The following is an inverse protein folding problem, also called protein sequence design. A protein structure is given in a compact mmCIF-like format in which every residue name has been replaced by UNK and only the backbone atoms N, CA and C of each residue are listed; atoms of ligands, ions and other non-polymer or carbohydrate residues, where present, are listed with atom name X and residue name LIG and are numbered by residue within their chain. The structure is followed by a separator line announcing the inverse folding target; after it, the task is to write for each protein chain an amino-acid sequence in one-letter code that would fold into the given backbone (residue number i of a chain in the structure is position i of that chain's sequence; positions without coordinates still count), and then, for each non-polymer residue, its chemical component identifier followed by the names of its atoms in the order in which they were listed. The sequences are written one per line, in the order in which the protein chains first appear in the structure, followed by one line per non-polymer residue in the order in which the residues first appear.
data_IF_575975219874
#
_entry.id   IF_575975219874
#
_cell.length_a   1.000
_cell.length_b   1.000
_cell.length_c   1.000
_cell.angle_alpha   90.00
_cell.angle_beta   90.00
_cell.angle_gamma   90.00
#
_symmetry.space_group_name_H-M   'P 1'
#
loop_
_entity.id
_entity.type
_entity.pdbx_description
1 polymer ?
#
# COMPACT_ATOMS: atom_id res chain seq x y z
N UNK A 1 -7.62 25.98 27.57
CA UNK A 1 -8.25 25.84 26.39
C UNK A 1 -8.65 24.80 25.36
N UNK A 2 -10.42 24.66 25.42
CA UNK A 2 -10.78 23.43 25.09
C UNK A 2 -10.63 22.51 23.69
N UNK A 3 -10.07 21.55 23.61
CA UNK A 3 -9.84 20.87 22.45
C UNK A 3 -11.09 20.17 22.43
N UNK A 4 -11.64 20.77 21.05
CA UNK A 4 -12.97 19.79 20.61
C UNK A 4 -12.66 18.65 19.58
N UNK A 5 -12.87 17.70 20.18
CA UNK A 5 -12.65 16.45 19.39
C UNK A 5 -13.75 16.17 18.35
N UNK A 6 -14.06 16.34 16.74
CA UNK A 6 -14.99 15.81 16.20
C UNK A 6 -15.01 14.06 16.05
N UNK A 7 -16.41 13.74 15.72
CA UNK A 7 -16.25 12.27 16.01
C UNK A 7 -16.01 11.88 14.29
N UNK A 8 -15.17 11.34 13.79
CA UNK A 8 -15.06 10.38 12.67
C UNK A 8 -16.52 9.35 12.47
N UNK A 9 -17.01 9.77 11.39
CA UNK A 9 -18.01 9.32 11.34
C UNK A 9 -17.49 7.47 10.72
N UNK A 10 -17.36 5.97 11.23
CA UNK A 10 -18.18 5.23 10.32
C UNK A 10 -18.59 4.79 9.72
N UNK A 11 -18.90 4.66 8.27
CA UNK A 11 -20.22 3.61 7.82
C UNK A 11 -20.01 2.37 8.08
N UNK A 12 -21.02 2.16 9.23
CA UNK A 12 -21.09 0.60 8.96
C UNK A 12 -22.72 0.22 7.78
N UNK A 13 -22.37 -0.53 7.24
CA UNK A 13 -23.36 -1.39 6.53
C UNK A 13 -23.19 -2.45 5.42
N UNK A 14 -23.40 -3.56 5.77
CA UNK A 14 -23.02 -4.81 5.94
C UNK A 14 -23.30 -5.02 4.04
N UNK A 15 -22.75 -6.25 3.75
CA UNK A 15 -23.29 -6.95 2.56
C UNK A 15 -22.68 -8.18 2.84
N UNK A 16 -23.49 -9.58 3.05
CA UNK A 16 -23.52 -10.60 3.49
C UNK A 16 -22.63 -11.16 1.88
N UNK A 17 -21.70 -11.39 1.86
CA UNK A 17 -21.17 -12.15 0.43
C UNK A 17 -20.50 -13.31 0.80
N UNK A 18 -20.77 -14.51 1.08
CA UNK A 18 -20.05 -15.97 1.67
C UNK A 18 -19.34 -16.21 0.91
N UNK A 19 -18.09 -16.08 0.88
CA UNK A 19 -17.12 -16.67 0.08
C UNK A 19 -16.40 -17.88 1.23
N UNK A 20 -16.26 -19.32 1.55
CA UNK A 20 -15.87 -19.69 2.25
C UNK A 20 -14.31 -20.08 2.02
N UNK A 21 -13.47 -19.25 2.84
CA UNK A 21 -11.85 -19.13 2.82
C UNK A 21 -12.44 -19.64 4.86
N UNK A 22 -11.98 -21.17 4.90
CA UNK A 22 -11.77 -21.15 6.36
C UNK A 22 -10.44 -20.69 7.15
N UNK A 23 -10.56 -19.48 7.72
CA UNK A 23 -9.74 -19.25 8.54
C UNK A 23 -9.07 -20.41 9.84
N UNK A 24 -8.49 -20.82 10.02
CA UNK A 24 -7.82 -22.21 11.14
C UNK A 24 -9.18 -21.48 12.09
N UNK A 25 -9.81 -22.05 12.26
CA UNK A 25 -10.83 -21.71 13.68
C UNK A 25 -9.93 -22.22 14.98
N UNK A 26 -9.48 -21.31 16.02
CA UNK A 26 -9.05 -21.93 17.04
C UNK A 26 -9.95 -22.70 18.19
N UNK A 27 -10.25 -23.75 17.67
CA UNK A 27 -11.22 -24.65 17.90
C UNK A 27 -10.88 -25.52 18.82
N UNK A 28 -9.03 -25.24 19.61
CA UNK A 28 -8.57 -25.79 20.65
C UNK A 28 -8.58 -25.15 22.41
N UNK A 29 -9.07 -24.29 21.93
CA UNK A 29 -8.91 -23.48 23.44
C UNK A 29 -10.02 -23.50 24.71
N UNK A 30 -10.39 -24.60 24.80
CA UNK A 30 -11.21 -24.50 25.92
C UNK A 30 -10.78 -26.60 26.69
N UNK A 31 -9.74 -25.93 27.32
CA UNK A 31 -9.37 -27.13 28.34
C UNK A 31 -7.78 -27.39 28.39
N UNK A 32 -7.17 -26.34 29.12
CA UNK A 32 -5.89 -26.77 29.99
C UNK A 32 -5.39 -25.53 30.71
N UNK A 33 -5.23 -25.48 31.99
CA UNK A 33 -4.33 -24.28 32.60
C UNK A 33 -3.42 -23.94 31.66
N UNK A 34 -3.25 -22.38 31.28
CA UNK A 34 -2.66 -21.38 29.99
C UNK A 34 -1.61 -21.39 30.76
N UNK A 35 -0.15 -22.33 30.36
CA UNK A 35 1.17 -21.75 30.75
C UNK A 35 1.18 -21.06 29.14
N UNK A 36 1.68 -19.81 29.45
CA UNK A 36 2.20 -19.16 28.35
C UNK A 36 2.91 -20.25 27.34
N UNK A 37 2.66 -19.66 25.86
CA UNK A 37 3.38 -20.97 25.17
C UNK A 37 4.84 -20.67 24.95
N UNK A 38 5.40 -21.51 24.78
CA UNK A 38 7.17 -21.37 24.68
C UNK A 38 7.46 -20.80 23.64
N UNK A 39 8.81 -20.17 24.19
CA UNK A 39 9.09 -19.22 23.11
C UNK A 39 10.11 -19.84 22.42
N UNK A 40 10.08 -20.01 21.30
CA UNK A 40 11.60 -20.87 20.13
C UNK A 40 12.06 -19.64 19.74
N UNK A 41 12.27 -18.15 20.29
CA UNK A 41 12.91 -17.31 19.25
C UNK A 41 14.35 -17.43 19.38
N UNK A 42 15.01 -17.89 20.44
CA UNK A 42 16.43 -17.91 20.82
C UNK A 42 16.68 -18.93 20.01
N UNK A 43 16.25 -20.08 19.53
CA UNK A 43 16.23 -21.22 18.82
C UNK A 43 16.60 -20.70 17.33
N UNK A 44 15.65 -20.39 16.58
CA UNK A 44 15.21 -20.06 15.44
C UNK A 44 16.37 -19.31 14.93
N UNK A 45 16.79 -18.22 16.03
CA UNK A 45 17.97 -16.89 15.86
C UNK A 45 18.97 -17.69 16.03
N UNK A 46 19.24 -18.63 16.55
CA UNK A 46 20.35 -19.02 16.78
C UNK A 46 20.67 -20.39 15.47
N UNK A 47 20.06 -20.82 14.81
CA UNK A 47 19.84 -21.67 13.99
C UNK A 47 20.13 -20.50 12.74
N UNK A 48 19.65 -19.41 12.62
CA UNK A 48 19.77 -18.70 11.46
C UNK A 48 21.35 -17.75 11.32
N UNK A 49 21.45 -17.19 12.47
CA UNK A 49 23.10 -17.34 12.93
C UNK A 49 24.08 -18.23 12.45
N UNK A 50 23.88 -19.48 13.03
CA UNK A 50 24.29 -20.90 12.78
C UNK A 50 24.74 -20.73 11.01
N UNK A 51 23.83 -20.89 10.39
CA UNK A 51 23.39 -20.88 9.00
C UNK A 51 24.81 -19.75 7.93
N UNK A 52 24.55 -18.50 8.51
CA UNK A 52 25.20 -17.53 8.08
C UNK A 52 26.38 -17.40 8.66
N UNK A 53 27.01 -18.14 9.80
CA UNK A 53 28.58 -18.20 9.93
C UNK A 53 29.23 -19.61 8.89
N UNK A 54 27.93 -20.57 8.44
CA UNK A 54 28.87 -21.15 7.99
C UNK A 54 29.05 -20.77 6.08
N UNK A 55 28.48 -19.59 6.04
CA UNK A 55 28.36 -19.11 4.75
C UNK A 55 26.98 -18.83 3.85
N UNK A 56 26.01 -18.92 4.61
CA UNK A 56 24.79 -19.18 3.83
C UNK A 56 23.94 -20.85 4.04
N UNK A 57 22.87 -20.60 3.66
CA UNK A 57 21.73 -21.82 3.34
C UNK A 57 20.63 -21.94 4.02
N UNK A 58 19.90 -23.11 4.22
CA UNK A 58 18.23 -23.04 4.94
C UNK A 58 17.80 -23.06 5.79
N UNK A 59 17.44 -22.34 6.69
CA UNK A 59 16.97 -22.76 7.62
C UNK A 59 14.97 -23.05 7.77
N UNK A 60 15.35 -24.11 7.81
CA UNK A 60 13.94 -25.26 7.78
C UNK A 60 12.90 -24.88 9.12
N UNK A 61 11.92 -23.84 8.92
CA UNK A 61 10.88 -24.22 9.95
C UNK A 61 9.26 -25.24 9.46
N UNK A 62 9.78 -26.75 10.27
CA UNK A 62 8.60 -27.56 10.05
C UNK A 62 7.31 -27.29 10.20
N UNK A 63 7.18 -28.65 9.89
CA UNK A 63 5.08 -28.79 10.66
C UNK A 63 4.90 -27.87 12.35
N UNK A 64 3.99 -27.52 12.14
CA UNK A 64 3.39 -27.18 13.71
C UNK A 64 3.50 -25.29 14.06
N UNK A 65 3.22 -25.26 14.85
CA UNK A 65 2.72 -23.64 15.47
C UNK A 65 4.09 -23.38 16.81
N UNK A 66 5.25 -22.29 15.88
CA UNK A 66 6.47 -21.92 16.52
C UNK A 66 6.13 -20.72 16.95
N UNK A 67 6.02 -20.20 18.53
CA UNK A 67 5.71 -19.16 18.81
C UNK A 67 7.57 -18.43 19.04
N UNK A 68 7.48 -17.19 18.56
CA UNK A 68 8.51 -16.59 18.50
C UNK A 68 8.41 -14.73 18.89
N UNK A 69 9.29 -14.09 19.21
CA UNK A 69 9.10 -12.46 18.80
C UNK A 69 9.92 -12.69 18.07
N UNK A 70 10.67 -11.11 17.71
CA UNK A 70 11.47 -10.60 16.88
C UNK A 70 12.75 -11.16 16.21
N UNK A 71 12.79 -11.72 14.82
CA UNK A 71 14.05 -12.44 14.07
C UNK A 71 14.68 -11.42 12.99
N UNK A 72 16.22 -12.05 13.64
CA UNK A 72 17.07 -11.10 12.45
C UNK A 72 17.41 -12.13 11.32
N UNK A 73 17.60 -11.90 10.13
CA UNK A 73 17.86 -12.20 9.31
C UNK A 73 18.91 -12.37 8.63
N UNK A 74 19.74 -13.03 7.50
CA UNK A 74 21.49 -12.53 7.74
C UNK A 74 21.66 -13.28 6.56
N UNK A 75 22.25 -12.22 5.73
CA UNK A 75 23.12 -12.66 4.24
C UNK A 75 23.32 -14.37 4.05
N UNK A 76 22.66 -14.62 2.67
CA UNK A 76 23.13 -15.85 2.11
C UNK A 76 22.15 -16.59 3.31
N UNK A 77 21.02 -16.01 4.02
CA UNK A 77 20.22 -17.53 4.49
C UNK A 77 18.92 -17.55 3.82
N UNK A 78 18.54 -18.47 3.33
CA UNK A 78 17.16 -18.73 3.27
C UNK A 78 16.25 -19.07 4.32
N UNK A 79 15.22 -18.84 4.85
CA UNK A 79 13.63 -18.96 6.14
C UNK A 79 12.93 -19.81 5.44
N UNK A 80 13.21 -20.99 5.08
CA UNK A 80 11.68 -21.78 4.54
C UNK A 80 10.73 -21.76 5.67
N UNK A 81 9.77 -21.42 5.12
CA UNK A 81 8.65 -21.74 6.34
C UNK A 81 7.85 -22.81 5.66
N UNK A 82 7.84 -24.14 5.79
CA UNK A 82 7.35 -25.26 5.15
C UNK A 82 5.56 -25.10 4.85
N UNK A 83 5.38 -26.30 4.28
CA UNK A 83 3.66 -26.73 4.56
C UNK A 83 3.53 -27.28 5.54
N UNK A 84 2.36 -26.81 6.23
CA UNK A 84 1.74 -26.80 7.71
C UNK A 84 2.54 -26.01 8.76
N UNK A 85 3.65 -25.55 8.36
CA UNK A 85 4.24 -24.70 9.52
C UNK A 85 3.74 -23.08 10.00
N UNK A 86 3.56 -22.69 11.28
CA UNK A 86 3.28 -21.48 11.27
C UNK A 86 4.27 -20.70 12.36
N UNK A 87 4.80 -19.79 11.81
CA UNK A 87 5.35 -18.82 12.41
C UNK A 87 4.71 -17.64 13.03
N UNK A 88 4.54 -17.69 14.54
CA UNK A 88 2.90 -17.34 14.99
C UNK A 88 4.51 -16.00 15.94
N UNK A 89 4.39 -14.85 15.96
CA UNK A 89 4.62 -13.72 16.52
C UNK A 89 3.96 -12.88 17.67
N UNK A 90 4.86 -13.49 18.66
CA UNK A 90 3.74 -13.45 20.08
C UNK A 90 3.58 -11.25 20.29
N UNK A 91 2.73 -11.14 20.35
CA UNK A 91 2.56 -9.90 20.29
C UNK A 91 2.74 -8.67 21.53
N UNK A 92 3.77 -8.99 22.60
CA UNK A 92 4.62 -8.24 23.44
C UNK A 92 5.41 -7.69 23.35
N UNK A 93 5.21 -6.14 23.43
CA UNK A 93 6.62 -5.33 23.12
C UNK A 93 7.57 -5.32 23.44
N UNK A 94 7.78 -6.10 24.54
CA UNK A 94 9.36 -6.88 25.20
C UNK A 94 9.78 -7.24 24.73
N UNK A 95 9.80 -8.43 23.53
CA UNK A 95 10.06 -9.41 22.27
C UNK A 95 10.59 -8.53 21.09
N UNK A 96 10.40 -7.33 21.12
CA UNK A 96 10.87 -6.63 19.77
C UNK A 96 11.17 -5.30 19.92
N UNK A 97 13.04 -5.82 20.45
CA UNK A 97 13.57 -4.72 20.48
C UNK A 97 13.58 -3.42 20.01
N UNK A 98 13.92 -1.82 20.24
CA UNK A 98 13.81 -0.72 19.49
C UNK A 98 15.08 -0.75 18.41
N UNK A 99 15.30 -0.70 16.90
CA UNK A 99 15.77 -0.76 16.46
C UNK A 99 15.83 1.09 15.12
N UNK A 100 17.03 1.38 15.14
CA UNK A 100 16.45 2.70 13.91
C UNK A 100 16.59 2.22 12.52
N UNK A 101 14.93 2.43 11.95
CA UNK A 101 14.82 2.00 10.53
C UNK A 101 13.95 3.08 10.35
N UNK A 102 13.08 3.50 9.24
CA UNK A 102 12.25 3.78 8.64
C UNK A 102 10.49 3.67 8.98
N UNK A 103 9.86 4.71 9.29
CA UNK A 103 8.51 4.93 9.51
C UNK A 103 7.79 6.28 8.50
N UNK A 104 6.97 5.94 8.08
CA UNK A 104 6.20 6.51 7.44
C UNK A 104 7.37 8.02 6.57
N UNK A 105 8.12 7.47 5.65
CA UNK A 105 9.34 7.99 5.67
C UNK A 105 10.86 8.46 6.27
N UNK A 106 10.39 8.39 7.32
CA UNK A 106 11.30 8.72 8.67
C UNK A 106 12.37 8.07 9.24
N UNK A 107 13.70 8.07 9.15
CA UNK A 107 14.43 7.61 10.03
C UNK A 107 14.28 7.92 11.53
N UNK A 108 13.72 6.81 12.33
CA UNK A 108 13.35 6.72 13.91
C UNK A 108 13.72 5.50 14.91
N UNK A 109 13.23 5.44 15.97
CA UNK A 109 13.12 4.50 16.33
C UNK A 109 12.31 3.71 16.67
N UNK A 110 11.78 2.29 15.73
CA UNK A 110 10.68 1.50 15.72
C UNK A 110 11.12 0.54 16.49
N UNK A 111 9.81 -0.08 16.87
CA UNK A 111 9.92 -1.27 17.11
C UNK A 111 10.58 -2.22 16.20
N UNK A 112 11.14 -3.16 16.34
CA UNK A 112 11.66 -4.34 15.30
C UNK A 112 11.21 -5.07 14.62
N UNK A 113 10.71 -4.97 13.32
CA UNK A 113 10.00 -6.00 12.41
C UNK A 113 10.18 -7.61 12.99
N UNK A 114 8.87 -8.07 12.70
CA UNK A 114 8.64 -9.75 13.48
C UNK A 114 10.33 -10.12 12.74
N UNK A 115 9.84 -10.00 11.12
CA UNK A 115 10.93 -10.64 10.81
C UNK A 115 12.44 -9.43 9.94
N UNK A 116 13.04 -9.05 10.30
CA UNK A 116 14.26 -7.95 10.29
C UNK A 116 15.55 -8.00 10.01
N UNK A 117 15.48 -7.49 8.33
CA UNK A 117 17.28 -7.23 8.20
C UNK A 117 17.57 -6.32 7.80
N UNK A 118 18.51 -5.80 7.70
CA UNK A 118 19.55 -4.39 7.76
C UNK A 118 20.95 -4.66 6.70
N UNK A 119 20.96 -4.26 5.86
CA UNK A 119 22.29 -4.22 5.42
C UNK A 119 22.61 -5.10 4.53
N UNK A 120 21.76 -6.92 4.92
CA UNK A 120 21.94 -8.05 4.19
C UNK A 120 21.74 -8.35 2.80
N UNK A 121 22.49 -9.34 2.52
CA UNK A 121 22.41 -9.76 0.62
C UNK A 121 21.75 -11.22 0.30
N UNK A 122 21.55 -11.17 -0.42
CA UNK A 122 21.14 -12.60 -0.79
C UNK A 122 20.34 -13.22 0.37
N UNK A 123 19.14 -12.42 0.72
CA UNK A 123 18.43 -13.10 1.75
C UNK A 123 16.97 -13.60 1.06
N UNK A 124 16.76 -14.55 1.48
CA UNK A 124 15.46 -15.39 0.96
C UNK A 124 14.39 -15.91 2.13
N UNK A 125 12.80 -15.40 2.12
CA UNK A 125 12.02 -15.74 2.79
C UNK A 125 11.07 -16.95 2.22
N UNK A 126 10.89 -18.04 2.09
CA UNK A 126 9.95 -18.61 1.08
C UNK A 126 9.09 -19.99 1.50
N UNK A 127 8.06 -20.72 1.07
CA UNK A 127 7.47 -21.83 1.51
C UNK A 127 5.93 -21.74 1.47
N UNK A 128 5.45 -22.46 2.09
CA UNK A 128 4.25 -22.75 2.02
C UNK A 128 3.31 -22.87 2.74
N UNK A 129 4.09 -22.19 4.38
CA UNK A 129 3.64 -22.21 5.57
C UNK A 129 3.27 -20.92 5.33
N UNK A 130 2.83 -20.37 6.86
CA UNK A 130 2.77 -19.38 7.56
C UNK A 130 3.03 -18.51 8.04
N UNK A 131 3.27 -16.84 8.40
CA UNK A 131 3.93 -16.11 8.60
C UNK A 131 2.90 -15.49 9.07
N UNK A 132 2.46 -16.04 10.65
CA UNK A 132 1.24 -14.95 11.31
C UNK A 132 1.78 -14.07 12.36
N UNK A 133 1.63 -12.33 12.25
CA UNK A 133 1.60 -11.24 12.48
C UNK A 133 1.16 -11.31 14.12
N UNK A 134 0.26 -11.75 14.03
CA UNK A 134 -0.93 -11.77 15.39
C UNK A 134 -1.11 -10.24 15.89
N UNK A 135 -1.53 -9.56 14.93
CA UNK A 135 -2.14 -7.81 14.85
C UNK A 135 -2.62 -7.25 15.53
N UNK A 136 -3.99 -7.65 15.78
CA UNK A 136 -5.24 -7.65 17.09
C UNK A 136 -4.63 -6.71 17.93
N UNK A 137 -3.76 -7.22 18.94
CA UNK A 137 -3.28 -6.68 20.13
C UNK A 137 -2.68 -5.47 19.81
N UNK A 138 -1.91 -5.36 18.56
CA UNK A 138 -0.97 -3.75 17.90
C UNK A 138 -2.25 -2.45 17.53
N UNK A 139 -3.52 -2.96 17.09
CA UNK A 139 -4.23 -2.57 16.01
C UNK A 139 -4.61 -1.47 17.64
N UNK A 140 -5.25 -2.41 18.28
CA UNK A 140 -6.11 -1.97 20.02
C UNK A 140 -4.95 -1.25 20.89
N UNK A 141 -3.49 -1.22 20.65
CA UNK A 141 -2.80 -0.08 21.11
C UNK A 141 -2.70 1.15 20.07
N UNK A 142 -2.83 0.78 18.56
CA UNK A 142 -3.26 1.98 17.98
C UNK A 142 -4.25 2.83 17.87
N UNK A 143 -5.02 1.77 18.24
CA UNK A 143 -6.68 2.48 18.18
C UNK A 143 -7.02 3.26 19.19
N UNK A 144 -6.46 2.94 20.72
CA UNK A 144 -6.92 2.91 21.92
C UNK A 144 -6.15 3.57 23.31
N UNK A 145 -5.03 3.30 22.41
CA UNK A 145 -3.89 3.22 23.87
C UNK A 145 -2.52 3.58 22.89
N UNK A 146 -2.67 4.71 21.88
CA UNK A 146 -1.43 5.15 20.94
C UNK A 146 0.25 5.86 21.98
N UNK A 147 -0.50 6.35 22.89
CA UNK A 147 0.49 7.08 24.12
C UNK A 147 1.28 5.93 24.72
N UNK A 148 0.81 4.60 24.82
CA UNK A 148 1.22 3.69 25.55
C UNK A 148 2.71 3.04 24.78
N UNK A 149 2.50 3.14 23.20
CA UNK A 149 3.74 2.36 22.68
C UNK A 149 4.90 3.14 22.49
N UNK A 150 6.04 2.79 22.63
CA UNK A 150 7.16 3.66 22.79
C UNK A 150 8.02 3.70 21.45
N UNK A 151 7.67 3.25 20.64
CA UNK A 151 7.73 3.43 19.47
C UNK A 151 6.22 2.94 18.32
N UNK A 152 6.31 3.34 16.83
CA UNK A 152 5.53 2.65 16.02
C UNK A 152 5.79 1.14 16.21
N UNK A 153 4.76 0.45 15.61
CA UNK A 153 4.18 -0.76 15.97
C UNK A 153 5.14 -1.53 15.24
N UNK A 154 5.89 -3.00 14.98
CA UNK A 154 6.34 -3.38 13.82
C UNK A 154 5.88 -3.41 12.63
N UNK A 155 6.09 -3.66 11.73
CA UNK A 155 5.91 -4.14 10.75
C UNK A 155 6.27 -5.85 9.94
N UNK A 156 5.32 -6.66 9.44
CA UNK A 156 5.75 -8.07 9.43
C UNK A 156 6.91 -8.55 8.95
N UNK A 157 7.55 -7.85 7.86
CA UNK A 157 8.79 -8.13 6.83
C UNK A 157 9.55 -6.93 6.85
N UNK A 158 9.75 -6.08 7.58
CA UNK A 158 10.66 -5.09 7.76
C UNK A 158 12.73 -5.18 7.12
N UNK A 159 12.80 -4.82 5.73
CA UNK A 159 14.25 -4.80 5.10
C UNK A 159 14.63 -3.58 5.10
N UNK A 160 15.79 -3.36 5.30
CA UNK A 160 16.75 -2.38 5.01
C UNK A 160 18.15 -1.89 4.59
N UNK A 161 18.23 -1.46 3.56
CA UNK A 161 19.51 -1.59 2.83
C UNK A 161 20.05 -2.83 1.99
N UNK A 162 18.65 -3.71 1.84
CA UNK A 162 19.63 -4.70 1.68
C UNK A 162 19.54 -4.91 0.08
N UNK A 163 20.03 -5.79 -0.41
CA UNK A 163 20.80 -6.84 -1.74
C UNK A 163 20.15 -8.07 -2.31
N UNK A 164 19.04 -7.79 -3.17
CA UNK A 164 19.21 -9.41 -3.75
C UNK A 164 17.97 -10.25 -2.40
N UNK A 165 16.85 -9.89 -2.99
CA UNK A 165 16.17 -9.79 -1.78
C UNK A 165 14.80 -11.08 -2.78
N UNK A 166 14.19 -11.89 -1.88
CA UNK A 166 13.57 -13.20 -2.49
C UNK A 166 12.57 -13.07 -1.32
N UNK A 167 11.29 -13.06 -0.99
CA UNK A 167 10.22 -13.21 -0.32
C UNK A 167 8.99 -14.05 -1.65
N UNK A 168 9.11 -15.33 -1.55
CA UNK A 168 7.90 -16.43 -2.01
C UNK A 168 7.33 -17.54 -2.05
N UNK A 169 5.91 -17.71 -1.76
CA UNK A 169 5.11 -18.68 -1.69
C UNK A 169 4.79 -18.65 -0.24
N UNK A 170 5.07 -17.72 0.44
CA UNK A 170 4.12 -17.81 1.95
C UNK A 170 3.20 -17.00 2.12
N UNK A 171 2.51 -17.87 3.27
CA UNK A 171 0.99 -17.12 3.29
C UNK A 171 1.54 -15.71 4.32
N UNK A 172 1.39 -14.30 4.51
CA UNK A 172 1.19 -13.59 5.71
C UNK A 172 0.09 -12.96 6.17
N UNK A 173 -0.43 -13.19 7.12
CA UNK A 173 -1.77 -12.84 7.58
C UNK A 173 -1.00 -11.85 8.84
N UNK A 174 -2.29 -11.26 9.38
CA UNK A 174 -2.50 -10.29 10.43
C UNK A 174 -1.42 -9.48 10.80
N UNK A 175 -0.75 -8.79 10.30
CA UNK A 175 0.42 -7.84 10.11
C UNK A 175 0.56 -6.74 11.29
N UNK A 176 1.12 -6.75 12.17
CA UNK A 176 1.09 -5.58 13.21
C UNK A 176 1.03 -3.72 12.37
N UNK A 177 1.60 -3.92 11.71
CA UNK A 177 1.36 -3.06 10.64
C UNK A 177 2.04 -2.93 9.11
N UNK A 178 2.20 -2.13 8.34
CA UNK A 178 2.82 -2.73 7.29
C UNK A 178 3.86 -3.93 6.87
N UNK A 179 2.47 -4.52 5.96
CA UNK A 179 3.53 -6.37 6.06
C UNK A 179 5.10 -6.39 5.18
N UNK A 180 4.68 -6.16 4.07
CA UNK A 180 6.19 -5.97 3.62
C UNK A 180 6.70 -4.79 3.01
N UNK A 181 7.84 -4.44 4.14
CA UNK A 181 8.36 -3.01 3.90
C UNK A 181 9.89 -3.37 3.33
N UNK A 182 10.44 -3.33 2.01
CA UNK A 182 11.81 -3.05 1.45
C UNK A 182 12.36 -1.50 1.84
N UNK A 183 12.79 -1.44 2.68
CA UNK A 183 13.19 0.16 2.08
C UNK A 183 14.84 0.33 1.84
N UNK A 184 15.12 1.35 0.85
CA UNK A 184 16.62 1.25 0.27
C UNK A 184 17.21 -0.01 -0.28
N UNK A 185 16.65 -0.68 -0.28
CA UNK A 185 16.80 -1.96 -1.20
C UNK A 185 16.63 -2.18 -2.50
N UNK A 186 18.04 -2.97 -2.89
CA UNK A 186 17.92 -3.22 -4.45
C UNK A 186 17.77 -4.61 -4.81
N UNK A 187 17.48 -4.83 -6.17
CA UNK A 187 17.21 -6.01 -6.60
C UNK A 187 15.97 -7.45 -6.02
N UNK A 188 14.93 -6.66 -5.52
CA UNK A 188 13.87 -7.33 -4.84
C UNK A 188 12.78 -7.86 -5.81
N UNK A 189 12.53 -9.43 -5.40
CA UNK A 189 11.81 -10.24 -5.95
C UNK A 189 11.04 -10.38 -5.23
N UNK A 190 9.54 -10.14 -5.13
CA UNK A 190 8.47 -11.00 -4.52
C UNK A 190 6.82 -11.70 -5.17
N UNK A 191 7.06 -12.64 -5.17
CA UNK A 191 6.23 -13.53 -5.95
C UNK A 191 5.44 -14.91 -5.23
N UNK A 192 4.01 -14.60 -6.09
CA UNK A 192 3.43 -15.90 -5.21
C UNK A 192 2.95 -15.87 -3.82
N UNK A 193 3.25 -15.00 -3.04
CA UNK A 193 2.51 -14.48 -1.69
C UNK A 193 1.20 -13.89 -1.56
N UNK A 194 0.60 -14.83 -0.32
CA UNK A 194 -0.76 -14.31 -0.17
C UNK A 194 -0.23 -13.64 1.46
N UNK A 195 -1.11 -12.56 1.19
CA UNK A 195 -1.13 -11.25 2.05
C UNK A 195 -3.03 -11.00 2.59
N UNK A 196 -3.26 -11.42 3.90
CA UNK A 196 -3.89 -11.57 4.49
C UNK A 196 -4.15 -10.87 5.90
N UNK A 197 -4.31 -9.79 5.84
CA UNK A 197 -4.75 -8.60 6.87
C UNK A 197 -6.30 -8.37 6.98
N UNK A 198 -7.44 -8.01 8.11
CA UNK A 198 -8.70 -7.36 8.19
C UNK A 198 -9.21 -6.37 6.99
N UNK A 199 -9.85 -5.81 6.43
CA UNK A 199 -10.23 -5.08 5.89
C UNK A 199 -10.34 -3.43 6.72
N UNK A 200 -10.94 -3.38 7.97
CA UNK A 200 -10.57 -2.39 8.98
C UNK A 200 -9.68 -2.88 9.70
N UNK A 201 -8.55 -3.17 9.42
CA UNK A 201 -7.32 -3.26 10.36
C UNK A 201 -6.08 -1.86 9.86
N UNK A 202 -5.86 -0.91 10.99
CA UNK A 202 -5.14 0.07 10.40
C UNK A 202 -3.80 0.27 10.38
N UNK A 203 -3.44 0.40 9.10
CA UNK A 203 -2.41 0.71 8.55
C UNK A 203 -1.45 -0.34 8.09
N UNK A 204 -2.20 -1.48 7.66
CA UNK A 204 -1.90 -2.79 7.19
C UNK A 204 -1.48 -2.87 5.60
N UNK A 205 -0.83 -2.08 5.08
CA UNK A 205 -0.37 -1.84 3.68
C UNK A 205 0.43 -3.33 3.36
N UNK A 206 -0.21 -3.43 2.38
CA UNK A 206 0.63 -4.86 1.85
C UNK A 206 1.93 -5.12 1.28
N UNK A 207 2.23 -4.45 0.25
CA UNK A 207 3.64 -4.48 -0.13
C UNK A 207 4.05 -3.06 -0.49
N UNK A 208 5.09 -2.38 0.37
CA UNK A 208 5.55 -1.15 0.54
C UNK A 208 7.12 -0.81 0.22
N UNK A 209 7.30 -1.23 -1.25
CA UNK A 209 8.95 -0.48 -1.17
C UNK A 209 8.96 1.07 -1.63
N UNK A 210 10.16 1.27 -0.69
CA UNK A 210 10.29 2.88 -0.65
C UNK A 210 11.83 2.99 -0.62
N UNK A 211 11.69 4.41 -1.65
CA UNK A 211 13.20 4.11 -2.33
C UNK A 211 14.17 2.98 -2.86
N UNK A 212 13.45 1.83 -3.24
CA UNK A 212 14.23 0.72 -3.66
C UNK A 212 14.22 0.55 -5.27
N UNK A 213 15.17 0.09 -5.47
CA UNK A 213 15.77 -0.14 -7.16
C UNK A 213 15.38 -1.23 -7.85
N UNK A 214 14.81 -1.89 -8.64
CA UNK A 214 14.70 -3.19 -9.19
C UNK A 214 13.64 -4.46 -8.45
N UNK A 215 12.72 -3.65 -8.08
CA UNK A 215 11.74 -4.52 -7.62
C UNK A 215 11.03 -4.83 -8.39
N UNK A 216 10.60 -6.30 -8.24
CA UNK A 216 9.61 -7.27 -9.30
C UNK A 216 8.43 -7.86 -8.23
N UNK A 217 6.98 -7.55 -8.57
CA UNK A 217 6.19 -8.14 -7.36
C UNK A 217 5.29 -8.59 -8.53
N UNK A 218 4.85 -10.26 -8.78
CA UNK A 218 4.41 -10.58 -9.10
C UNK A 218 3.55 -11.72 -8.10
N UNK A 219 2.30 -12.32 -9.26
CA UNK A 219 1.35 -13.27 -8.71
C UNK A 219 1.17 -13.89 -7.64
N UNK A 220 0.95 -12.54 -6.58
CA UNK A 220 0.58 -11.77 -5.31
C UNK A 220 -0.70 -11.78 -5.31
N UNK A 221 -1.42 -12.70 -3.92
CA UNK A 221 -2.82 -12.38 -3.68
C UNK A 221 -2.80 -11.26 -2.29
N UNK A 222 -3.57 -10.14 -2.55
CA UNK A 222 -2.88 -9.18 -1.12
C UNK A 222 -4.21 -8.40 -0.86
N UNK A 223 -5.07 -8.91 0.28
CA UNK A 223 -6.00 -8.52 0.92
C UNK A 223 -5.64 -8.08 2.37
N UNK A 224 -6.20 -6.74 2.36
CA UNK A 224 -5.65 -5.59 3.14
C UNK A 224 -6.58 -4.70 3.59
N UNK A 225 -6.18 -4.00 5.00
CA UNK A 225 -7.22 -2.89 5.55
C UNK A 225 -6.76 -1.39 4.95
N UNK A 226 -5.21 -1.33 4.32
CA UNK A 226 -4.61 0.20 3.81
C UNK A 226 -4.38 -0.70 2.03
N UNK A 227 -3.38 0.49 1.68
CA UNK A 227 -3.10 0.33 0.35
C UNK A 227 -2.15 -1.16 0.48
N UNK A 228 -3.01 -1.89 -0.98
CA UNK A 228 -2.32 -2.97 -1.64
C UNK A 228 -0.94 -3.19 -1.70
N UNK A 229 -0.55 -1.68 -2.42
CA UNK A 229 0.74 -2.25 -2.94
C UNK A 229 1.39 -0.48 -3.16
N UNK A 230 2.07 0.09 -1.88
CA UNK A 230 2.29 1.31 -2.17
C UNK A 230 3.79 1.55 -2.74
N UNK A 231 3.95 2.30 -3.39
CA UNK A 231 5.08 2.79 -3.67
C UNK A 231 5.57 4.01 -3.26
N UNK A 232 6.88 4.27 -2.30
CA UNK A 232 7.51 4.62 -1.43
C UNK A 232 8.17 5.78 -2.10
N UNK A 233 8.72 6.73 -1.61
CA UNK A 233 10.55 7.76 -1.19
C UNK A 233 10.46 8.58 -0.26
N UNK A 234 9.98 8.44 0.69
CA UNK A 234 10.63 9.24 1.74
C UNK A 234 9.26 10.68 1.60
N UNK A 235 9.48 11.27 3.18
CA UNK A 235 9.11 12.53 2.88
C UNK A 235 10.10 13.82 2.90
N UNK A 236 9.08 15.19 3.33
CA UNK A 236 10.31 16.11 2.95
C UNK A 236 11.12 16.46 4.01
N UNK A 237 11.02 15.58 5.33
CA UNK A 237 11.50 15.37 6.55
C UNK A 237 13.00 14.47 6.09
N UNK A 238 12.83 13.75 4.53
CA UNK A 238 14.22 12.68 4.41
C UNK A 238 15.12 13.09 4.48
N UNK A 239 16.48 13.33 4.99
CA UNK A 239 17.65 14.12 4.53
C UNK A 239 17.86 13.37 3.17
N UNK A 240 18.25 12.05 2.83
CA UNK A 240 18.43 11.95 1.69
C UNK A 240 17.39 10.87 0.95
N UNK A 241 16.74 12.09 -0.19
CA UNK A 241 15.94 11.67 -1.20
C UNK A 241 15.89 10.77 -2.35
N UNK A 242 16.16 9.58 -1.84
CA UNK A 242 16.06 8.24 -2.81
C UNK A 242 14.80 7.58 -3.83
N UNK A 243 15.47 7.73 -4.70
CA UNK A 243 14.20 7.90 -5.73
C UNK A 243 13.61 6.10 -5.87
N UNK A 244 12.82 6.04 -5.58
CA UNK A 244 11.84 4.41 -5.84
C UNK A 244 12.00 3.87 -6.84
N UNK A 245 12.56 3.18 -8.10
CA UNK A 245 12.55 3.45 -8.69
C UNK A 245 12.91 1.68 -10.07
N UNK A 246 12.05 1.86 -11.51
CA UNK A 246 12.50 0.13 -12.42
C UNK A 246 11.65 -0.55 -11.00
N UNK A 247 10.18 -0.38 -10.81
CA UNK A 247 9.22 -1.13 -10.16
C UNK A 247 8.35 -1.38 -11.36
N UNK A 248 8.08 -3.38 -11.47
CA UNK A 248 7.12 -4.08 -12.14
C UNK A 248 6.54 -4.77 -11.18
N UNK A 249 4.67 -4.57 -11.61
CA UNK A 249 3.96 -5.11 -10.52
C UNK A 249 2.75 -5.75 -11.77
N UNK A 250 2.55 -7.20 -11.98
CA UNK A 250 2.28 -8.17 -12.44
C UNK A 250 1.57 -9.44 -12.18
N UNK A 251 0.02 -9.56 -12.58
CA UNK A 251 -0.80 -10.85 -12.31
C UNK A 251 -0.89 -10.80 -11.01
N UNK A 252 -0.93 -9.94 -10.49
CA UNK A 252 -1.69 -9.66 -8.99
C UNK A 252 -2.95 -9.36 -8.53
N UNK A 253 -3.65 -9.81 -7.84
CA UNK A 253 -4.93 -9.73 -7.32
C UNK A 253 -4.77 -9.37 -5.69
N UNK A 254 -5.91 -7.55 -6.13
CA UNK A 254 -5.92 -6.51 -4.68
C UNK A 254 -7.02 -6.79 -4.64
N UNK A 255 -7.21 -7.14 -3.00
CA UNK A 255 -8.75 -6.94 -2.79
C UNK A 255 -8.98 -6.22 -1.19
N UNK A 256 -9.71 -5.65 -1.43
CA UNK A 256 -10.68 -4.45 -0.41
C UNK A 256 -9.00 -3.48 -0.29
N UNK A 257 -8.42 -2.54 0.79
CA UNK A 257 -7.68 -1.89 0.76
C UNK A 257 -8.38 -0.41 0.56
N UNK A 258 -7.50 0.80 0.58
CA UNK A 258 -7.61 1.99 0.19
C UNK A 258 -7.09 1.97 -1.11
N UNK A 259 -6.64 1.28 -1.50
CA UNK A 259 -5.80 1.57 -2.94
C UNK A 259 -4.56 0.43 -4.01
N UNK A 260 -5.12 -0.24 -5.11
CA UNK A 260 -4.75 -1.17 -5.30
C UNK A 260 -3.63 -1.10 -5.68
N UNK A 261 -2.78 -0.26 -6.78
CA UNK A 261 -1.36 0.18 -6.79
C UNK A 261 -1.26 1.70 -6.37
N UNK A 262 -0.61 2.54 -5.12
CA UNK A 262 -0.44 3.07 -4.93
C UNK A 262 0.99 4.19 -5.25
N UNK A 263 0.62 5.39 -6.13
CA UNK A 263 2.49 6.22 -5.72
C UNK A 263 2.03 6.79 -4.44
N UNK A 264 2.72 7.00 -3.13
CA UNK A 264 2.74 7.87 -2.57
C UNK A 264 1.95 7.47 -1.22
N UNK A 265 1.81 8.29 -0.11
CA UNK A 265 2.38 9.84 -0.26
C UNK A 265 3.61 10.36 0.11
N UNK A 266 4.12 9.31 0.64
CA UNK A 266 5.67 10.02 0.65
C UNK A 266 6.59 9.49 -0.28
N UNK A 267 6.79 10.99 -1.05
CA UNK A 267 7.55 10.34 -2.32
C UNK A 267 7.81 11.43 -2.56
N UNK A 268 8.91 11.82 -1.79
CA UNK A 268 9.64 13.24 -1.92
C UNK A 268 11.14 12.92 -2.67
N UNK A 269 11.74 11.59 -2.16
CA UNK A 269 12.80 11.08 -2.96
C UNK A 269 12.57 10.97 -4.92
N UNK A 270 11.39 11.14 -5.03
CA UNK A 270 11.01 10.75 -6.78
C UNK A 270 10.38 9.41 -6.48
N UNK A 271 9.58 9.09 -7.68
CA UNK A 271 9.22 7.64 -8.00
C UNK A 271 9.06 7.54 -9.40
N UNK A 272 9.63 6.20 -10.14
CA UNK A 272 9.89 6.64 -11.55
C UNK A 272 10.01 5.18 -12.19
N UNK A 273 9.34 5.01 -13.57
CA UNK A 273 10.12 3.61 -14.30
C UNK A 273 8.98 2.74 -14.08
N UNK A 274 7.60 2.64 -13.28
CA UNK A 274 6.75 1.83 -12.61
C UNK A 274 6.21 1.35 -13.55
N UNK A 275 5.74 -0.19 -13.68
CA UNK A 275 5.13 -1.15 -14.64
C UNK A 275 4.06 -1.43 -13.88
N UNK A 276 2.63 -1.65 -14.25
CA UNK A 276 1.44 -2.37 -13.91
C UNK A 276 0.94 -3.04 -14.93
N UNK A 277 0.80 -4.24 -14.72
CA UNK A 277 0.39 -4.79 -15.91
C UNK A 277 -0.26 -6.60 -15.62
N UNK A 278 -1.83 -6.65 -16.10
CA UNK A 278 -2.35 -8.04 -16.02
C UNK A 278 -2.80 -7.91 -14.95
N UNK A 279 -3.08 -7.60 -13.93
CA UNK A 279 -3.71 -7.35 -12.44
C UNK A 279 -5.38 -7.30 -11.89
N UNK A 280 -5.98 -8.13 -11.78
CA UNK A 280 -7.43 -7.89 -10.72
C UNK A 280 -7.18 -6.78 -9.40
N UNK A 281 -8.27 -5.70 -9.37
CA UNK A 281 -8.52 -5.56 -8.17
C UNK A 281 -10.16 -5.50 -7.56
N UNK A 282 -10.63 -5.78 -6.67
CA UNK A 282 -11.84 -6.14 -5.95
C UNK A 282 -11.65 -5.59 -5.04
N UNK A 283 -13.27 -4.65 -4.70
CA UNK A 283 -13.31 -3.93 -3.89
C UNK A 283 -12.70 -2.97 -3.07
N UNK A 284 -11.30 -2.35 -3.73
CA UNK A 284 -10.41 -1.56 -3.33
C UNK A 284 -10.89 0.24 -3.71
N UNK A 285 -10.83 0.72 -2.61
CA UNK A 285 -11.18 1.99 -2.77
C UNK A 285 -11.02 2.86 -4.10
N UNK A 286 -9.84 3.04 -4.05
CA UNK A 286 -8.93 3.14 -5.81
C UNK A 286 -8.62 2.21 -6.23
N UNK A 287 -8.26 2.38 -7.66
CA UNK A 287 -7.96 1.44 -8.44
C UNK A 287 -6.43 2.10 -8.59
N UNK A 288 -5.54 2.63 -9.71
CA UNK A 288 -4.44 3.74 -9.44
C UNK A 288 -4.88 4.81 -8.87
N UNK A 289 -3.73 4.76 -7.71
CA UNK A 289 -3.80 5.85 -6.95
C UNK A 289 -2.88 6.80 -6.77
N UNK A 290 -2.32 8.24 -7.03
CA UNK A 290 -1.28 8.92 -7.07
C UNK A 290 -1.65 9.89 -6.32
N UNK A 291 -1.09 10.45 -4.42
CA UNK A 291 -0.82 10.99 -3.52
C UNK A 291 -0.15 12.06 -3.14
N UNK A 292 0.09 12.92 -3.65
CA UNK A 292 1.31 13.99 -2.65
C UNK A 292 0.55 15.18 -2.28
N UNK A 293 1.29 15.61 -2.03
CA UNK A 293 0.86 17.30 -1.16
C UNK A 293 2.34 18.38 -1.84
N UNK A 294 1.77 19.79 -1.61
CA UNK A 294 2.57 21.12 -1.72
C UNK A 294 3.42 20.88 -0.53
N UNK A 295 4.90 20.95 -0.63
CA UNK A 295 5.38 21.07 0.66
C UNK A 295 6.59 19.55 0.71
N UNK A 296 5.67 18.51 0.35
CA UNK A 296 6.61 17.46 -0.35
C UNK A 296 7.26 17.41 -1.02
N UNK A 297 7.53 17.73 -2.47
CA UNK A 297 8.54 18.02 -3.87
C UNK A 297 8.27 16.93 -4.05
N UNK A 298 9.31 16.64 -4.39
CA UNK A 298 9.95 15.30 -5.80
C UNK A 298 9.16 14.80 -6.74
N UNK A 299 8.82 13.98 -7.07
CA UNK A 299 8.54 13.61 -8.59
C UNK A 299 8.03 12.39 -9.28
N UNK A 300 7.08 11.70 -9.38
CA UNK A 300 6.16 10.79 -10.31
C UNK A 300 6.02 10.68 -11.99
N UNK A 301 7.01 10.01 -12.22
CA UNK A 301 7.39 9.94 -13.13
C UNK A 301 7.65 8.62 -14.19
N UNK A 302 6.61 8.55 -15.57
CA UNK A 302 6.78 7.61 -16.28
C UNK A 302 6.28 6.00 -15.68
N UNK A 303 4.98 6.16 -15.35
CA UNK A 303 3.90 4.92 -14.68
C UNK A 303 3.01 4.43 -15.91
N UNK A 304 3.41 3.51 -16.16
CA UNK A 304 3.14 2.68 -16.95
C UNK A 304 1.42 1.70 -16.94
N UNK A 305 0.72 1.58 -16.86
CA UNK A 305 -0.98 0.54 -16.48
C UNK A 305 -1.35 0.09 -17.78
N UNK A 306 -1.23 -1.49 -17.71
CA UNK A 306 -1.82 -1.78 -18.81
C UNK A 306 -2.52 -2.83 -18.74
N UNK A 307 -3.73 -3.25 -19.00
CA UNK A 307 -4.92 -4.87 -18.78
C UNK A 307 -4.91 -4.80 -17.61
N UNK A 308 -5.59 -3.81 -16.69
CA UNK A 308 -6.38 -3.91 -15.70
C UNK A 308 -7.72 -4.35 -15.34
N UNK A 309 -8.14 -5.35 -14.77
CA UNK A 309 -9.42 -4.92 -14.61
C UNK A 309 -10.03 -4.83 -12.92
N UNK A 310 -10.92 -3.85 -12.46
CA UNK A 310 -11.31 -3.35 -10.86
C UNK A 310 -13.43 -3.98 -11.85
N UNK A 311 -13.15 -4.41 -10.42
CA UNK A 311 -14.75 -4.45 -9.59
C UNK A 311 -14.92 -4.11 -8.71
N UNK A 312 -16.22 -3.68 -8.22
CA UNK A 312 -16.33 -2.87 -7.02
C UNK A 312 -15.82 -1.55 -6.24
N UNK A 313 -15.34 -0.62 -7.35
CA UNK A 313 -14.23 0.50 -6.68
C UNK A 313 -14.49 1.97 -6.22
N UNK A 314 -14.36 2.53 -5.80
CA UNK A 314 -15.31 4.32 -5.26
C UNK A 314 -14.97 4.70 -6.63
N UNK A 315 -13.19 4.44 -7.25
CA UNK A 315 -12.43 5.14 -8.03
C UNK A 315 -11.56 4.55 -9.20
N UNK A 316 -11.80 4.20 -9.89
CA UNK A 316 -10.59 3.36 -11.29
C UNK A 316 -9.36 4.24 -11.07
N UNK A 317 -9.03 5.51 -11.30
CA UNK A 317 -7.89 5.91 -10.84
C UNK A 317 -8.20 7.62 -10.14
N UNK A 318 -7.42 7.82 -9.30
CA UNK A 318 -6.99 9.17 -8.86
C UNK A 318 -5.85 9.96 -8.69
N UNK A 319 -5.63 11.40 -9.37
CA UNK A 319 -4.43 12.03 -9.04
C UNK A 319 -4.88 13.07 -7.88
N UNK A 320 -4.07 13.37 -7.18
CA UNK A 320 -4.46 13.76 -6.08
C UNK A 320 -3.38 14.53 -5.62
N UNK A 321 -2.85 15.36 -5.61
CA UNK A 321 -1.85 16.39 -5.09
C UNK A 321 -2.20 17.67 -4.17
N UNK A 322 -3.23 17.14 -3.29
CA UNK A 322 -3.68 17.96 -2.38
C UNK A 322 -4.31 17.32 -1.35
N UNK A 323 -3.53 15.90 -0.96
CA UNK A 323 -3.74 15.02 0.13
C UNK A 323 -3.48 15.64 1.24
N UNK A 324 -4.38 15.62 2.44
CA UNK A 324 -4.25 15.96 3.59
C UNK A 324 -4.20 15.59 4.58
N UNK A 325 -3.63 13.98 4.54
CA UNK A 325 -2.60 13.35 5.44
C UNK A 325 -1.25 13.68 5.79
N UNK A 326 -0.84 12.99 7.11
CA UNK A 326 0.75 13.68 7.68
C UNK A 326 0.76 14.71 8.47
N UNK A 327 1.67 14.69 8.55
CA UNK A 327 2.29 16.37 8.95
C UNK A 327 1.89 17.57 8.32
N UNK A 328 0.91 18.79 8.53
CA UNK A 328 0.92 19.93 7.86
C UNK A 328 -0.22 19.55 6.58
N UNK A 329 -0.44 18.17 6.28
CA UNK A 329 -1.31 17.84 5.41
C UNK A 329 -2.71 18.74 5.75
N UNK A 330 -3.19 19.52 6.60
CA UNK A 330 -4.48 19.98 6.78
C UNK A 330 -4.19 21.57 6.67
N UNK A 331 -2.53 22.05 6.45
CA UNK A 331 -2.71 23.47 6.40
C UNK A 331 -3.33 24.18 5.44
N UNK A 332 -4.14 25.05 5.33
CA UNK A 332 -5.11 25.60 4.56
C UNK A 332 -4.41 25.82 3.19
N UNK A 333 -2.91 26.09 2.80
CA UNK A 333 -2.56 26.13 2.06
C UNK A 333 -2.10 24.66 1.02
N UNK A 334 -2.38 23.59 1.32
CA UNK A 334 -2.20 22.60 0.99
C UNK A 334 -3.63 22.43 -0.11
N UNK A 335 -4.64 22.77 0.44
CA UNK A 335 -5.93 22.49 -0.34
C UNK A 335 -6.10 23.75 -0.82
N UNK A 336 -5.61 24.58 -0.67
CA UNK A 336 -5.78 25.99 -1.58
C UNK A 336 -5.76 25.54 -3.32
N UNK A 337 -6.57 25.64 -3.92
CA UNK A 337 -6.66 25.52 -5.14
C UNK A 337 -6.46 26.86 -6.27
N UNK A 338 -5.81 27.72 -5.83
CA UNK A 338 -5.09 29.13 -6.46
C UNK A 338 -3.41 28.76 -6.84
N UNK A 339 -3.14 29.14 -7.74
CA UNK A 339 -1.65 28.92 -7.61
C UNK A 339 -0.84 29.34 -6.90
N UNK A 340 0.08 28.35 -6.51
CA UNK A 340 1.25 29.37 -5.43
C UNK A 340 2.76 29.52 -5.84
N UNK A 341 3.41 29.62 -5.47
CA UNK A 341 5.18 29.90 -6.13
C UNK A 341 5.60 28.46 -6.18
N UNK A 342 6.47 28.44 -7.48
CA UNK A 342 6.73 26.68 -6.94
C UNK A 342 8.18 27.07 -6.42
N UNK A 343 8.41 25.77 -6.20
CA UNK A 343 9.74 25.57 -5.27
C UNK A 343 10.36 23.94 -5.03
N UNK A 344 10.91 24.13 -3.91
CA UNK A 344 11.38 22.31 -3.97
C UNK A 344 10.62 21.77 -3.01
N UNK A 345 9.43 22.40 -2.77
CA UNK A 345 7.95 21.76 -1.93
C UNK A 345 7.18 21.44 -2.68
N UNK A 346 7.29 22.01 -4.15
CA UNK A 346 5.87 21.88 -5.05
C UNK A 346 6.32 20.57 -6.07
N UNK A 347 5.41 19.51 -5.81
CA UNK A 347 5.45 17.99 -6.43
C UNK A 347 5.33 17.93 -7.96
N UNK A 348 5.97 17.39 -8.53
CA UNK A 348 5.75 17.06 -10.29
C UNK A 348 5.09 15.78 -10.58
N UNK A 349 3.86 15.93 -11.81
CA UNK A 349 4.43 14.45 -11.94
C UNK A 349 3.95 14.19 -13.34
N UNK A 350 4.34 13.74 -13.99
CA UNK A 350 4.56 13.64 -15.24
C UNK A 350 4.33 12.20 -16.44
N UNK A 351 3.82 11.85 -17.20
CA UNK A 351 4.16 10.24 -18.15
C UNK A 351 3.41 9.51 -17.55
N UNK A 352 1.76 9.98 -17.19
CA UNK A 352 1.32 8.82 -16.42
C UNK A 352 0.19 8.42 -17.58
N UNK A 353 0.60 7.29 -17.88
CA UNK A 353 0.01 6.29 -19.17
C UNK A 353 -0.94 5.58 -18.41
N UNK A 354 -2.89 5.17 -18.71
CA UNK A 354 -3.45 4.05 -18.63
C UNK A 354 -4.19 3.53 -20.13
N UNK A 355 -4.01 1.83 -19.91
CA UNK A 355 -4.46 1.84 -21.30
C UNK A 355 -4.95 0.03 -21.26
N UNK A 356 -6.32 -0.17 -21.90
CA UNK A 356 -6.99 -1.47 -21.45
C UNK A 356 -7.07 -1.98 -20.57
N UNK A 357 -7.96 -0.73 -19.52
CA UNK A 357 -8.80 -0.91 -18.14
C UNK A 357 -10.02 -1.21 -18.54
N UNK A 358 -10.92 -2.18 -17.59
CA UNK A 358 -12.29 -2.21 -17.99
C UNK A 358 -12.32 -1.98 -15.99
N UNK A 359 -13.49 -0.90 -15.24
CA UNK A 359 -14.15 -1.05 -14.17
C UNK A 359 -15.14 -0.98 -14.04
N UNK A 360 -15.59 -2.16 -13.40
CA UNK A 360 -17.47 -2.50 -13.22
C UNK A 360 -17.62 -2.26 -11.72
N UNK A 361 -18.88 -2.21 -11.40
CA UNK A 361 -19.25 -2.06 -10.30
C UNK A 361 -18.84 -0.03 -9.29
N UNK A 362 -18.05 -0.04 -10.25
CA UNK A 362 -17.87 1.74 -10.09
C UNK A 362 -19.21 2.57 -9.11
N UNK A 363 -18.49 2.70 -7.86
CA UNK A 363 -19.24 3.78 -6.92
C UNK A 363 -19.58 5.20 -7.06
N UNK A 364 -18.01 5.79 -7.06
CA UNK A 364 -18.03 7.39 -6.56
C UNK A 364 -18.00 7.89 -8.23
N UNK A 365 -17.06 8.00 -8.41
CA UNK A 365 -16.33 8.67 -9.70
C UNK A 365 -15.70 7.87 -11.01
N UNK A 366 -16.04 8.37 -12.24
CA UNK A 366 -15.06 7.61 -13.06
C UNK A 366 -13.73 7.90 -13.39
N UNK A 367 -13.20 9.06 -12.78
CA UNK A 367 -11.52 9.53 -12.42
C UNK A 367 -12.05 10.53 -11.48
N UNK A 368 -10.49 10.93 -10.63
CA UNK A 368 -10.26 12.82 -10.07
C UNK A 368 -9.11 12.35 -10.30
N UNK A 369 -8.39 13.61 -11.54
CA UNK A 369 -7.32 13.49 -11.89
C UNK A 369 -6.87 14.71 -11.86
N UNK A 370 -6.33 15.27 -10.87
CA UNK A 370 -5.80 16.79 -10.48
C UNK A 370 -4.34 16.69 -10.92
N UNK A 371 -3.59 18.02 -11.79
CA UNK A 371 -2.16 18.64 -11.04
C UNK A 371 -2.63 19.46 -10.15
N UNK A 372 -1.37 20.05 -9.87
CA UNK A 372 -1.46 21.60 -9.14
C UNK A 372 -1.82 22.58 -10.14
N UNK A 373 -2.49 23.86 -9.82
CA UNK A 373 -2.31 25.21 -10.81
C UNK A 373 -0.92 25.80 -11.08
N UNK A 374 -0.09 25.82 -10.43
CA UNK A 374 1.42 25.91 -10.42
C UNK A 374 2.23 25.04 -10.83
N UNK A 375 1.98 23.54 -11.08
CA UNK A 375 2.88 22.42 -11.70
C UNK A 375 1.58 21.34 -11.87
N UNK A 376 0.79 21.62 -13.46
CA UNK A 376 -0.01 20.73 -13.33
C UNK A 376 0.52 19.04 -14.23
N UNK A 377 -0.31 18.51 -13.77
CA UNK A 377 -0.22 16.95 -14.54
C UNK A 377 0.91 17.03 -15.96
N UNK A 378 1.77 16.71 -16.40
CA UNK A 378 2.09 16.39 -17.63
C UNK A 378 1.84 15.17 -18.39
N UNK A 379 2.02 15.21 -19.80
CA UNK A 379 1.89 14.01 -20.42
C UNK A 379 0.68 12.72 -19.95
N UNK A 380 -0.54 13.23 -19.55
CA UNK A 380 -1.60 12.34 -19.60
C UNK A 380 -1.91 11.58 -20.69
N UNK A 381 -2.03 10.47 -20.57
CA UNK A 381 -2.34 9.47 -21.18
C UNK A 381 -3.64 8.41 -20.83
N UNK A 382 -5.20 8.30 -21.06
CA UNK A 382 -5.69 7.21 -20.43
C UNK A 382 -6.44 6.93 -22.19
N UNK A 383 -6.24 5.98 -22.62
CA UNK A 383 -6.55 4.58 -23.68
C UNK A 383 -7.37 4.09 -23.15
N UNK A 384 -8.68 3.60 -24.20
CA UNK A 384 -9.79 2.42 -23.62
C UNK A 384 -9.91 1.77 -22.22
N UNK A 385 -10.51 3.23 -21.40
CA UNK A 385 -11.15 2.95 -20.27
C UNK A 385 -12.67 2.70 -20.11
N UNK A 386 -13.38 1.82 -19.92
CA UNK A 386 -14.30 1.35 -19.60
C UNK A 386 -14.97 1.34 -18.66
N UNK A 387 -15.81 2.50 -18.03
CA UNK A 387 -16.07 2.43 -16.65
C UNK A 387 -17.60 2.13 -16.67
N UNK A 388 -17.89 1.13 -15.85
CA UNK A 388 -19.71 0.91 -15.13
C UNK A 388 -19.78 0.66 -13.58
N UNK A 389 -20.74 2.31 -13.53
CA UNK A 389 -21.07 2.18 -12.52
C UNK A 389 -22.15 1.07 -11.94
N UNK A 390 -21.80 0.71 -10.52
CA UNK A 390 -23.06 0.18 -9.57
C UNK A 390 -24.66 0.74 -9.56
N UNK A 391 -25.51 0.36 -9.90
CA UNK A 391 -26.95 0.82 -9.93
C UNK A 391 -27.34 1.16 -8.98
N UNK A 392 -26.81 0.26 -7.45
CA UNK A 392 -26.74 0.60 -6.13
C UNK A 392 -25.67 1.33 -5.28
N UNK A 393 -25.14 2.28 -6.07
CA UNK A 393 -23.94 2.97 -5.88
C UNK A 393 -24.55 3.70 -4.19
N UNK A 394 -23.88 3.96 -3.25
CA UNK A 394 -24.09 5.27 -2.63
C UNK A 394 -22.95 6.10 -2.47
N UNK A 395 -23.44 7.41 -1.95
CA UNK A 395 -22.16 8.12 -1.76
C UNK A 395 -20.83 8.24 -1.08
N UNK A 396 -19.41 7.97 -2.19
CA UNK A 396 -18.43 7.64 -1.49
C UNK A 396 -17.26 8.95 -1.71
N UNK A 397 -16.17 8.77 -1.06
CA UNK A 397 -15.64 10.36 -1.18
C UNK A 397 -14.44 9.69 -2.45
N UNK A 398 -14.01 10.65 -3.73
CA UNK A 398 -13.66 9.85 -4.55
C UNK A 398 -11.99 9.71 -4.10
N UNK A 399 -11.23 10.76 -3.17
CA UNK A 399 -10.30 10.93 -2.82
C UNK A 399 -9.74 11.74 -1.65
N UNK A 400 -8.75 11.71 -0.94
CA UNK A 400 -8.92 12.50 0.32
C UNK A 400 -8.12 13.60 0.45
N UNK A 401 -9.18 14.66 -0.21
CA UNK A 401 -8.92 16.02 -0.45
C UNK A 401 -9.55 17.35 0.57
N UNK A 402 -8.89 17.83 0.91
CA UNK A 402 -9.63 19.32 1.41
C UNK A 402 -10.94 19.59 0.46
N UNK A 403 -12.09 19.82 0.72
CA UNK A 403 -13.41 19.71 0.07
C UNK A 403 -13.90 19.39 -0.73
N UNK A 404 -13.86 18.33 -0.83
CA UNK A 404 -14.45 16.78 -1.86
C UNK A 404 -15.64 16.87 -0.91
N UNK A 405 -16.74 16.67 -1.44
CA UNK A 405 -17.69 15.67 -1.03
C UNK A 405 -18.13 14.36 -1.64
N UNK A 406 -18.99 13.61 -1.01
CA UNK A 406 -19.02 12.79 -1.13
C UNK A 406 -20.27 12.31 -2.75
N UNK A 407 -20.21 11.51 -3.16
CA UNK A 407 -20.64 11.89 -4.56
C UNK A 407 -20.81 10.30 -4.55
N UNK A 408 -22.15 10.22 -6.09
CA UNK A 408 -22.17 9.04 -6.79
C UNK A 408 -22.50 8.90 -8.13
N UNK A 409 -21.64 8.16 -8.89
CA UNK A 409 -22.36 7.76 -10.27
C UNK A 409 -21.72 9.22 -10.80
N UNK A 410 -21.02 9.87 -10.20
CA UNK A 410 -19.78 11.01 -10.99
C UNK A 410 -19.12 11.04 -12.14
N UNK A 411 -19.33 11.31 -13.00
CA UNK A 411 -18.79 11.32 -14.14
C UNK A 411 -16.90 11.70 -14.18
N UNK A 412 -16.52 11.87 -15.01
CA UNK A 412 -14.84 12.30 -14.79
C UNK A 412 -14.70 13.68 -14.58
N UNK A 413 -13.87 13.79 -13.74
CA UNK A 413 -13.10 15.30 -13.16
C UNK A 413 -11.79 15.12 -13.39
N UNK A 414 -11.47 16.12 -14.11
CA UNK A 414 -9.89 16.43 -14.67
C UNK A 414 -9.53 17.82 -14.59
N UNK A 415 -8.42 18.55 -14.10
CA UNK A 415 -8.19 19.56 -13.76
C UNK A 415 -6.71 19.82 -13.97
N UNK A 416 -5.60 21.16 -14.68
CA UNK A 416 -4.56 21.38 -14.16
C UNK A 416 -3.72 20.32 -15.24
N UNK A 417 -3.87 19.88 -16.21
CA UNK A 417 -3.52 18.60 -16.90
C UNK A 417 -2.51 19.92 -18.06
N UNK A 418 -1.39 19.56 -18.34
CA UNK A 418 -0.84 19.50 -20.03
C UNK A 418 -0.84 19.03 -20.91
N UNK A 419 -1.06 18.70 -21.80
CA UNK A 419 -0.69 18.16 -23.01
C UNK A 419 -0.83 16.42 -22.29
N UNK A 420 -1.36 15.34 -23.30
CA UNK A 420 -2.00 14.46 -23.46
C UNK A 420 -3.08 13.99 -24.50
N UNK A 421 -3.86 12.98 -23.75
CA UNK A 421 -5.18 12.96 -24.44
C UNK A 421 -5.66 11.81 -23.76
N UNK A 422 -7.38 12.07 -23.29
CA UNK A 422 -7.91 10.64 -22.70
C UNK A 422 -8.92 10.24 -24.21
N UNK A 423 -8.62 9.29 -24.67
CA UNK A 423 -9.02 8.96 -25.79
C UNK A 423 -10.13 7.56 -25.74
N UNK A 424 -11.28 6.87 -26.78
CA UNK A 424 -11.56 5.98 -26.19
C UNK A 424 -12.03 5.79 -24.42
N UNK A 425 -12.49 6.80 -23.54
CA UNK A 425 -12.90 6.35 -22.40
C UNK A 425 -14.82 6.02 -22.79
N UNK A 426 -15.04 5.51 -22.22
CA UNK A 426 -16.80 5.34 -22.22
C UNK A 426 -17.09 4.67 -20.23
N UNK A 427 -18.14 5.60 -20.07
CA UNK A 427 -18.86 6.02 -18.85
C UNK A 427 -20.00 5.45 -19.13
N UNK A 428 -20.27 4.84 -18.35
CA UNK A 428 -21.88 4.03 -18.45
C UNK A 428 -22.96 4.24 -17.22
N UNK A 429 -24.00 5.04 -17.03
CA UNK A 429 -24.65 4.51 -15.77
C UNK A 429 -24.21 6.24 -14.88
N UNK A 430 -23.70 7.09 -14.99
CA UNK A 430 -23.05 8.44 -14.78
C UNK A 430 -24.74 9.15 -14.65
N UNK A 431 -25.05 9.90 -13.11
CA UNK A 431 -25.77 10.34 -12.90
C UNK A 431 -26.16 11.94 -13.70
N UNK A 432 -25.09 12.55 -14.13
CA UNK A 432 -24.84 13.52 -14.83
C UNK A 432 -24.33 13.39 -15.97
N UNK A 433 -23.22 14.52 -16.61
CA UNK A 433 -22.17 14.14 -17.86
C UNK A 433 -21.09 13.42 -17.34
N UNK A 434 -20.78 12.65 -18.58
CA UNK A 434 -19.83 11.44 -18.71
C UNK A 434 -18.50 12.65 -18.21
N UNK A 435 -18.13 13.78 -18.39
CA UNK A 435 -17.13 14.50 -18.07
C UNK A 435 -17.79 15.67 -16.88
N UNK A 436 -18.03 15.47 -15.78
CA UNK A 436 -18.28 15.87 -14.73
C UNK A 436 -17.63 17.55 -14.15
N UNK A 437 -16.32 17.49 -15.03
CA UNK A 437 -15.35 18.79 -14.49
C UNK A 437 -14.50 18.30 -15.50
N UNK A 438 -14.23 19.62 -16.17
CA UNK A 438 -12.47 19.92 -16.70
C UNK A 438 -12.13 21.26 -16.80
N UNK A 439 -10.88 21.83 -15.74
CA UNK A 439 -10.47 22.66 -15.67
C UNK A 439 -8.75 22.95 -15.75
N UNK A 440 -8.64 23.71 -16.71
CA UNK A 440 -7.40 23.94 -17.06
C UNK A 440 -6.75 22.96 -17.80
N UNK A 441 -7.19 22.22 -18.55
CA UNK A 441 -6.53 21.14 -19.48
C UNK A 441 -5.68 21.15 -20.17
N UNK A 442 -5.99 23.07 -20.83
CA UNK A 442 -4.64 22.91 -21.99
C UNK A 442 -4.94 22.82 -23.51
N UNK A 443 -4.05 21.93 -23.81
CA UNK A 443 -4.25 21.04 -24.93
C UNK A 443 -4.53 19.32 -25.02
N UNK A 444 -5.12 19.13 -23.80
CA UNK A 444 -5.50 17.80 -23.78
C UNK A 444 -7.10 17.39 -24.22
N UNK A 445 -6.21 16.66 -25.29
CA UNK A 445 -8.18 16.36 -26.19
C UNK A 445 -8.52 14.85 -25.22
N UNK A 446 -10.18 15.26 -25.22
CA UNK A 446 -10.75 14.48 -24.52
C UNK A 446 -11.97 13.91 -25.18
N UNK A 447 -11.59 13.01 -25.14
CA UNK A 447 -12.66 11.67 -26.39
C UNK A 447 -13.27 10.63 -24.90
N UNK A 448 -13.98 11.25 -24.52
CA UNK A 448 -15.39 10.74 -23.34
C UNK A 448 -16.54 10.71 -23.99
N UNK A 449 -17.13 9.38 -24.08
CA UNK A 449 -18.69 8.94 -24.35
C UNK A 449 -19.55 8.32 -23.31
N UNK A 450 -20.42 8.19 -23.84
CA UNK A 450 -21.81 7.20 -22.67
C UNK A 450 -21.30 6.12 -23.32
N UNK A 451 -21.06 5.09 -22.42
CA UNK A 451 -21.37 3.77 -23.14
C UNK A 451 -22.54 3.17 -23.35
N UNK A 452 -22.67 2.37 -24.64
CA UNK A 452 -24.37 1.74 -24.53
C UNK A 452 -24.32 0.67 -23.91
#
# INVERSE_FOLDING_TARGET
MSTSTIPVNDPAGSADGTSADARPTDADASAAGSSAPELETARWQAEIDAAAADGGGTVVVGPGVHHVGALRLRSGVELHVGAGAVLRFVPDPALYPLVDARWEGVARPVHQPCLYADGEHDVSITGWGTIDGQGGPWWDLQRHHREDLAAPRPTLIGLHGCRKVRIRDVTLMDSPAWTVHPALCEDVSISGIRIQNPADSPNTDGIDPESCRNVRISDCHIDVGDDCIAVKAGTEATPERVTCENIVITGCTMVHGHGGVVMGSEMAGGVRNVVITGCVFQGTDRGIRVKTRRGRGGSIEQVRVVGVVMDDVLCPLTVNPFYFCGPEGKEPWVGDRSPLAVGSGTPSIRGLHLSHVTATGVRASAGHVFGLPEAPLEDLVIEDLSVVFAADAVPGTAEMASGLVPVAREGLRIGHVSGGEVRRMRVRGADGPVVAEAVDTGDLQLDVEEGR
#
